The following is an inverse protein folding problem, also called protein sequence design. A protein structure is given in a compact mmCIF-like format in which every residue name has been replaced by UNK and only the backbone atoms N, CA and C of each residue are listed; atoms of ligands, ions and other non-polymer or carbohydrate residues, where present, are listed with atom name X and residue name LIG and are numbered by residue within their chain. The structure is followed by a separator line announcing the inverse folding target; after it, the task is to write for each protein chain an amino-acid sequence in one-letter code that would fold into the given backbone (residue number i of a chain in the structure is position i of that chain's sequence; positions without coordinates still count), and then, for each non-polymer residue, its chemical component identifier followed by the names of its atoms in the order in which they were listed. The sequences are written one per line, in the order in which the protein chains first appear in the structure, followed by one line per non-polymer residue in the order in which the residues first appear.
data_IF_138628922644
#
_entry.id   IF_138628922644
#
_cell.length_a   1.000
_cell.length_b   1.000
_cell.length_c   1.000
_cell.angle_alpha   90.00
_cell.angle_beta   90.00
_cell.angle_gamma   90.00
#
_symmetry.space_group_name_H-M   'P 1'
#
loop_
_entity.id
_entity.type
_entity.pdbx_description
1 polymer ?
#
# COMPACT_ATOMS: atom_id res chain seq x y z
N UNK A 1 -1.44 -18.31 17.50
CA UNK A 1 -1.30 -19.58 16.84
C UNK A 1 -0.37 -19.49 15.70
N UNK A 2 0.73 -21.11 15.83
CA UNK A 2 1.79 -21.09 15.20
C UNK A 2 1.12 -21.19 13.38
N UNK A 3 1.83 -20.54 12.44
CA UNK A 3 1.15 -21.00 10.77
C UNK A 3 1.55 -22.26 10.70
N UNK A 4 0.41 -23.17 9.92
CA UNK A 4 0.82 -24.27 9.53
C UNK A 4 2.80 -24.07 8.71
N UNK A 5 3.11 -25.44 8.42
CA UNK A 5 4.29 -26.04 7.68
C UNK A 5 4.56 -25.19 6.26
N UNK A 6 5.44 -24.95 5.80
CA UNK A 6 5.37 -24.24 4.25
C UNK A 6 5.51 -25.80 3.70
N UNK A 7 5.32 -25.66 2.70
CA UNK A 7 5.03 -27.32 1.60
C UNK A 7 4.30 -28.49 1.89
N UNK A 8 3.61 -28.40 3.15
CA UNK A 8 2.50 -29.21 3.63
C UNK A 8 1.38 -29.11 2.43
N UNK A 9 0.46 -30.03 2.43
CA UNK A 9 -0.77 -30.04 1.95
C UNK A 9 -1.57 -29.32 2.26
N UNK A 10 -2.17 -28.46 1.50
CA UNK A 10 -3.66 -27.56 2.01
C UNK A 10 -4.20 -27.80 1.33
N UNK A 11 -5.46 -28.10 1.24
CA UNK A 11 -6.16 -28.27 0.00
C UNK A 11 -7.11 -27.09 -0.19
N UNK A 12 -7.52 -26.84 -1.53
CA UNK A 12 -7.99 -25.12 -1.87
C UNK A 12 -9.39 -25.74 -1.39
N UNK A 13 -9.45 -24.16 -0.70
CA UNK A 13 -11.75 -24.18 -0.30
C UNK A 13 -12.27 -24.04 -1.35
N UNK A 14 -12.16 -24.54 -2.44
CA UNK A 14 -12.69 -24.31 -3.49
C UNK A 14 -14.76 -23.52 -3.73
N UNK A 15 -14.97 -22.46 -3.96
CA UNK A 15 -16.34 -22.21 -3.67
C UNK A 15 -17.09 -23.02 -4.74
N UNK A 16 -17.89 -23.67 -4.20
CA UNK A 16 -19.18 -24.20 -5.30
C UNK A 16 -18.38 -25.45 -4.76
N UNK A 17 -17.91 -26.22 -4.47
CA UNK A 17 -17.73 -27.94 -4.17
C UNK A 17 -18.40 -27.62 -3.15
N UNK A 18 -18.68 -29.59 -2.89
CA UNK A 18 -19.28 -30.07 -1.97
C UNK A 18 -18.28 -29.80 -1.02
N UNK A 19 -17.10 -30.04 -0.81
CA UNK A 19 -16.31 -29.96 0.32
C UNK A 19 -15.79 -28.74 1.09
N UNK A 20 -16.82 -27.56 0.56
CA UNK A 20 -16.36 -26.06 0.47
C UNK A 20 -16.95 -26.03 2.56
N UNK A 21 -15.78 -25.68 3.09
CA UNK A 21 -16.13 -25.07 4.31
C UNK A 21 -15.68 -23.54 4.48
N UNK A 22 -16.57 -23.02 5.48
CA UNK A 22 -16.73 -21.31 6.26
C UNK A 22 -15.55 -21.66 7.06
N UNK A 23 -14.79 -20.18 7.36
CA UNK A 23 -14.57 -19.89 8.77
C UNK A 23 -12.97 -20.66 8.74
N UNK A 24 -12.27 -20.85 8.11
CA UNK A 24 -10.73 -21.61 8.53
C UNK A 24 -10.86 -22.95 8.88
N UNK A 25 -10.42 -24.02 8.12
CA UNK A 25 -10.05 -24.88 8.91
C UNK A 25 -8.88 -25.46 9.79
N UNK A 26 -9.40 -26.34 10.88
CA UNK A 26 -8.52 -26.17 11.62
C UNK A 26 -6.64 -26.15 11.22
N UNK A 27 -6.32 -24.85 11.67
CA UNK A 27 -4.99 -24.64 11.97
C UNK A 27 -4.59 -22.94 10.73
N UNK A 28 -3.87 -22.39 11.37
CA UNK A 28 -3.39 -20.75 10.28
C UNK A 28 -2.81 -21.52 9.40
N UNK A 29 -2.97 -20.98 7.92
CA UNK A 29 -2.26 -21.21 6.91
C UNK A 29 -1.14 -20.46 6.88
N UNK A 30 -0.19 -20.85 5.81
CA UNK A 30 1.07 -20.04 5.61
C UNK A 30 0.64 -18.77 4.98
N UNK A 31 1.19 -17.96 4.99
CA UNK A 31 0.90 -16.96 4.07
C UNK A 31 0.57 -16.81 2.70
N UNK A 32 1.33 -17.62 1.70
CA UNK A 32 1.11 -17.95 0.43
C UNK A 32 0.07 -18.90 0.78
N UNK A 33 -0.65 -19.67 1.06
CA UNK A 33 -1.80 -20.40 0.93
C UNK A 33 -3.07 -19.23 1.37
N UNK A 34 -2.61 -18.45 2.37
CA UNK A 34 -4.12 -17.67 2.62
C UNK A 34 -4.48 -16.69 1.44
N UNK A 35 -3.40 -16.40 0.67
CA UNK A 35 -3.39 -15.53 -0.18
C UNK A 35 -3.73 -16.16 -1.57
N UNK A 36 -3.65 -17.65 -1.71
CA UNK A 36 -4.26 -18.61 -2.43
C UNK A 36 -5.96 -18.78 -2.71
N UNK A 37 -5.79 -18.79 -1.06
CA UNK A 37 -7.59 -18.70 -0.86
C UNK A 37 -8.22 -17.76 -0.96
N UNK A 38 -7.53 -16.62 -0.97
CA UNK A 38 -8.43 -15.23 -0.92
C UNK A 38 -8.63 -14.91 -2.81
N UNK A 39 -7.44 -15.49 -3.44
CA UNK A 39 -7.64 -15.36 -4.64
C UNK A 39 -8.43 -15.88 -5.68
N UNK A 40 -8.66 -17.42 -5.37
CA UNK A 40 -9.25 -18.14 -5.87
C UNK A 40 -10.79 -17.80 -5.19
N UNK A 41 -11.51 -17.37 -4.47
CA UNK A 41 -12.53 -17.44 -3.71
C UNK A 41 -13.25 -15.30 -4.40
N UNK A 42 -12.22 -14.66 -4.59
CA UNK A 42 -12.41 -13.23 -5.12
C UNK A 42 -12.18 -13.60 -6.67
N UNK A 43 -11.82 -14.51 -7.63
CA UNK A 43 -12.00 -14.50 -8.82
C UNK A 43 -12.83 -15.16 -9.46
N UNK A 44 -13.53 -16.14 -8.26
CA UNK A 44 -14.88 -16.75 -8.20
C UNK A 44 -16.17 -16.07 -7.96
N UNK A 45 -16.08 -15.05 -7.07
CA UNK A 45 -17.16 -14.25 -6.60
C UNK A 45 -18.03 -13.01 -7.60
N UNK A 46 -15.99 -12.50 -7.47
CA UNK A 46 -16.54 -10.62 -8.68
C UNK A 46 -16.33 -11.12 -9.98
N UNK A 47 -16.76 -10.36 -10.64
CA UNK A 47 -16.58 -10.45 -12.22
C UNK A 47 -15.62 -8.95 -11.98
N UNK A 48 -14.91 -8.55 -13.04
CA UNK A 48 -14.25 -7.35 -13.84
C UNK A 48 -15.55 -6.23 -13.33
N UNK A 49 -15.19 -5.25 -12.94
CA UNK A 49 -16.21 -3.76 -13.42
C UNK A 49 -15.42 -2.99 -12.91
N UNK A 50 -15.73 -1.89 -13.77
CA UNK A 50 -15.02 -0.49 -13.46
C UNK A 50 -14.70 0.12 -12.20
N UNK A 51 -15.81 -0.18 -11.17
CA UNK A 51 -15.45 -0.78 -9.54
C UNK A 51 -14.76 -1.13 -8.71
N UNK A 52 -14.53 -2.38 -9.36
CA UNK A 52 -13.51 -3.43 -9.23
C UNK A 52 -12.71 -2.72 -7.73
N UNK A 53 -11.66 -2.52 -8.14
CA UNK A 53 -10.65 -1.51 -7.68
C UNK A 53 -11.42 -1.43 -6.36
N UNK A 54 -12.47 -0.23 -6.53
CA UNK A 54 -12.74 0.47 -5.52
C UNK A 54 -13.51 -0.15 -4.41
N UNK A 55 -13.86 -1.35 -4.68
CA UNK A 55 -14.30 -2.29 -3.43
C UNK A 55 -13.84 -3.48 -3.43
N UNK A 56 -12.43 -3.35 -3.87
CA UNK A 56 -11.45 -4.21 -3.75
C UNK A 56 -11.49 -4.60 -2.12
N UNK A 57 -11.29 -3.50 -1.15
CA UNK A 57 -10.76 -3.25 0.18
C UNK A 57 -12.12 -4.22 1.15
N UNK A 58 -13.06 -4.34 0.21
CA UNK A 58 -14.45 -5.06 1.22
C UNK A 58 -14.75 -5.77 0.80
N UNK A 59 -14.44 -6.84 -0.49
CA UNK A 59 -14.03 -7.66 -0.93
C UNK A 59 -12.88 -8.45 -0.43
N UNK A 60 -11.97 -7.97 -0.23
CA UNK A 60 -10.52 -8.58 0.41
C UNK A 60 -11.00 -8.82 2.23
N UNK A 61 -11.54 -8.23 3.04
CA UNK A 61 -11.94 -8.29 4.28
C UNK A 61 -13.13 -9.31 4.20
N UNK A 62 -14.01 -9.30 2.91
CA UNK A 62 -15.13 -10.66 3.10
C UNK A 62 -14.76 -11.48 2.65
N UNK A 63 -13.70 -12.11 1.73
CA UNK A 63 -13.24 -13.30 1.35
C UNK A 63 -12.47 -13.86 2.54
N UNK A 64 -11.56 -12.62 3.23
CA UNK A 64 -10.45 -13.27 4.27
C UNK A 64 -11.60 -13.58 5.79
N UNK A 65 -12.40 -13.01 5.97
CA UNK A 65 -13.67 -13.57 7.23
C UNK A 65 -14.29 -14.90 6.82
N UNK A 66 -14.43 -15.16 5.42
CA UNK A 66 -15.00 -16.89 5.18
C UNK A 66 -14.34 -17.83 5.05
N UNK A 67 -12.74 -17.17 4.07
CA UNK A 67 -11.62 -18.22 3.58
C UNK A 67 -10.62 -18.27 5.21
N UNK A 68 -10.56 -17.52 5.82
CA UNK A 68 -9.57 -17.43 6.65
C UNK A 68 -10.24 -17.01 8.05
N UNK A 69 -11.31 -17.26 8.13
CA UNK A 69 -12.09 -17.19 9.87
C UNK A 69 -12.48 -16.02 10.32
N UNK A 70 -13.15 -16.11 11.05
CA UNK A 70 -14.01 -14.49 11.40
C UNK A 70 -13.08 -13.91 12.81
N UNK A 71 -12.25 -15.10 13.54
CA UNK A 71 -11.90 -14.53 14.68
C UNK A 71 -10.34 -14.11 14.70
N UNK A 72 -9.42 -13.95 13.43
CA UNK A 72 -8.76 -13.21 12.96
C UNK A 72 -8.95 -11.70 12.68
N UNK A 73 -8.11 -10.95 12.85
CA UNK A 73 -7.88 -9.58 12.41
C UNK A 73 -8.00 -9.34 10.71
N UNK A 74 -8.98 -8.72 10.34
CA UNK A 74 -9.57 -8.41 9.09
C UNK A 74 -9.26 -7.04 8.41
N UNK A 75 -8.76 -6.02 9.71
CA UNK A 75 -9.27 -4.88 9.38
C UNK A 75 -8.20 -3.85 8.28
N UNK A 76 -8.99 -3.36 7.30
CA UNK A 76 -7.76 -2.87 6.31
C UNK A 76 -7.12 -1.62 6.98
N UNK A 77 -5.92 -1.20 6.45
CA UNK A 77 -5.46 -0.30 6.57
C UNK A 77 -5.67 1.24 7.52
N UNK A 78 -6.89 1.71 6.35
CA UNK A 78 -7.67 2.72 6.62
C UNK A 78 -8.30 2.87 8.07
N UNK A 79 -8.55 1.96 8.32
CA UNK A 79 -9.64 1.33 9.50
C UNK A 79 -8.79 1.29 10.63
N UNK A 80 -7.32 0.23 10.54
CA UNK A 80 -6.76 -0.02 11.72
C UNK A 80 -5.61 1.08 12.37
N UNK A 81 -5.58 1.95 11.10
CA UNK A 81 -4.32 2.45 11.35
C UNK A 81 -4.80 3.93 11.06
N UNK A 82 -5.23 4.16 11.26
CA UNK A 82 -5.67 6.06 10.33
C UNK A 82 -5.72 7.04 11.71
N UNK A 83 -6.03 6.40 12.64
CA UNK A 83 -6.07 7.40 13.95
C UNK A 83 -7.02 8.92 14.18
N UNK A 84 -6.38 9.70 14.15
CA UNK A 84 -7.02 11.48 13.98
C UNK A 84 -6.12 11.91 13.28
N UNK A 85 -6.32 11.73 11.92
CA UNK A 85 -6.06 12.21 10.62
C UNK A 85 -6.84 13.58 10.41
N UNK A 86 -6.39 14.19 9.93
CA UNK A 86 -7.13 15.56 9.52
C UNK A 86 -7.04 16.01 7.59
N UNK A 87 -7.82 16.22 6.89
CA UNK A 87 -8.08 15.82 5.87
C UNK A 87 -8.71 17.21 5.16
N UNK A 88 -7.56 18.07 4.52
CA UNK A 88 -7.85 19.52 3.45
C UNK A 88 -7.96 18.82 2.33
N UNK A 89 -8.60 19.96 1.32
CA UNK A 89 -8.83 20.07 0.10
C UNK A 89 -7.49 20.86 0.00
N UNK A 90 -7.23 20.56 -1.45
CA UNK A 90 -5.82 21.06 -1.75
C UNK A 90 -5.62 21.58 -3.08
N UNK A 91 -5.13 22.54 -4.08
CA UNK A 91 -5.23 22.95 -5.10
C UNK A 91 -4.90 21.72 -6.49
N UNK A 92 -4.38 20.75 -5.89
CA UNK A 92 -3.92 19.40 -6.74
C UNK A 92 -4.13 18.27 -6.06
N UNK A 93 -4.90 18.12 -5.43
CA UNK A 93 -5.90 17.23 -4.36
C UNK A 93 -6.08 17.10 -2.99
N UNK A 94 -5.42 15.95 -2.03
CA UNK A 94 -5.90 16.00 -0.56
C UNK A 94 -4.77 16.05 0.47
N UNK A 95 -4.48 16.48 0.62
CA UNK A 95 -3.88 16.61 2.50
C UNK A 95 -4.20 16.13 3.50
N UNK A 96 -3.26 15.06 3.91
CA UNK A 96 -3.67 14.34 4.95
C UNK A 96 -2.55 14.83 6.18
N UNK A 97 -2.92 15.33 7.58
CA UNK A 97 -1.97 15.46 8.17
C UNK A 97 -2.21 14.81 9.44
N UNK A 98 -0.99 14.06 9.71
CA UNK A 98 -1.15 13.00 10.85
C UNK A 98 -1.64 13.87 12.61
N UNK A 99 -1.88 13.57 13.39
CA UNK A 99 -2.44 13.96 14.37
C UNK A 99 -0.40 14.57 15.06
N UNK A 100 -0.02 13.82 14.66
CA UNK A 100 1.66 13.62 15.22
C UNK A 100 2.75 14.19 14.58
N UNK A 101 2.04 14.92 13.64
CA UNK A 101 3.04 15.82 12.31
C UNK A 101 3.59 17.04 13.11
N UNK A 102 4.63 17.67 13.09
CA UNK A 102 4.78 19.02 13.56
C UNK A 102 4.25 19.97 12.73
N UNK A 103 3.76 21.19 13.88
CA UNK A 103 3.33 22.51 13.36
C UNK A 103 3.91 22.72 11.83
N UNK A 104 5.34 23.27 11.98
CA UNK A 104 5.88 23.26 10.93
C UNK A 104 7.12 22.32 10.66
N UNK A 105 8.16 22.54 9.10
CA UNK A 105 8.88 21.59 9.13
C UNK A 105 8.31 20.15 8.45
N UNK A 106 9.01 19.28 9.38
CA UNK A 106 9.27 17.52 9.26
C UNK A 106 9.03 17.30 7.72
N UNK A 107 8.69 16.09 7.54
CA UNK A 107 8.65 15.19 6.59
C UNK A 107 7.48 14.97 5.53
N UNK A 108 7.24 15.61 4.41
CA UNK A 108 5.85 15.28 3.52
C UNK A 108 6.31 14.30 2.59
N UNK A 109 5.38 13.60 2.45
CA UNK A 109 5.34 12.41 1.16
C UNK A 109 4.33 13.14 0.18
N UNK A 110 4.89 13.06 -1.23
CA UNK A 110 3.75 13.14 -2.17
C UNK A 110 3.14 12.17 -2.97
N UNK A 111 2.11 11.70 -2.39
CA UNK A 111 1.85 10.36 -3.12
C UNK A 111 0.64 10.45 -4.07
N UNK A 112 0.93 9.35 -5.28
CA UNK A 112 0.77 9.25 -6.34
C UNK A 112 -0.30 8.29 -6.87
N UNK A 113 -0.95 8.19 -7.27
CA UNK A 113 -1.68 6.61 -7.93
C UNK A 113 -2.23 6.55 -9.46
N UNK A 114 -1.38 5.33 -10.09
CA UNK A 114 -2.20 5.14 -11.27
C UNK A 114 -3.35 5.07 -11.73
N UNK A 115 -4.19 4.17 -10.77
CA UNK A 115 -5.65 3.42 -10.58
C UNK A 115 -6.85 4.64 -10.84
N UNK A 116 -8.05 4.12 -10.92
CA UNK A 116 -9.17 5.13 -11.27
C UNK A 116 -9.14 5.86 -9.93
N UNK A 117 -10.39 6.94 -10.35
CA UNK A 117 -10.65 7.76 -9.00
C UNK A 117 -11.32 7.09 -8.47
N UNK A 118 -12.15 6.22 -8.08
CA UNK A 118 -13.02 5.74 -7.20
C UNK A 118 -12.15 4.51 -6.40
N UNK A 119 -11.27 3.97 -6.92
CA UNK A 119 -10.24 3.34 -6.16
C UNK A 119 -9.45 4.34 -5.30
N UNK A 120 -8.97 5.53 -5.62
CA UNK A 120 -8.19 6.32 -5.05
C UNK A 120 -8.56 6.61 -3.86
N UNK A 121 -10.09 7.36 -3.24
CA UNK A 121 -10.99 7.40 -2.78
C UNK A 121 -11.32 5.87 -2.13
N UNK A 122 -11.65 4.92 -2.47
CA UNK A 122 -12.01 4.09 -1.47
C UNK A 122 -10.87 3.29 -1.21
N UNK A 123 -9.92 3.11 -1.55
CA UNK A 123 -8.28 2.14 -1.49
C UNK A 123 -7.51 3.02 -1.17
N UNK A 124 -6.96 3.43 -2.04
CA UNK A 124 -5.60 4.36 -2.27
C UNK A 124 -4.98 5.56 -0.89
N UNK A 125 -6.41 6.57 -0.44
CA UNK A 125 -6.54 7.49 0.33
C UNK A 125 -6.42 7.30 1.32
N UNK A 126 -7.19 5.96 1.56
CA UNK A 126 -7.28 5.39 3.22
C UNK A 126 -5.89 4.96 3.61
N UNK A 127 -4.87 4.32 3.06
CA UNK A 127 -3.91 3.77 2.83
C UNK A 127 -2.61 4.94 3.17
N UNK A 128 -2.83 5.73 2.36
CA UNK A 128 -2.26 7.13 2.59
C UNK A 128 -2.29 7.82 3.83
N UNK A 129 -3.30 8.23 4.21
CA UNK A 129 -4.40 8.60 5.52
C UNK A 129 -3.38 7.73 6.80
N UNK A 130 -3.54 6.44 7.06
CA UNK A 130 -2.67 5.76 7.76
C UNK A 130 -1.66 5.57 7.56
N UNK A 131 -0.97 5.43 6.58
CA UNK A 131 0.97 5.82 6.43
C UNK A 131 1.07 7.08 7.40
N UNK A 132 -0.03 7.97 6.55
CA UNK A 132 1.01 9.49 7.10
C UNK A 132 0.48 9.41 9.01
N UNK A 133 -0.23 9.19 9.40
CA UNK A 133 -1.02 8.71 10.87
C UNK A 133 0.47 7.80 11.28
N UNK A 134 0.89 6.73 10.73
CA UNK A 134 1.62 5.86 11.95
C UNK A 134 3.16 6.67 11.40
N UNK A 135 3.61 7.43 10.24
CA UNK A 135 4.96 8.00 10.30
C UNK A 135 4.91 9.26 10.90
N UNK A 136 4.06 9.97 11.76
CA UNK A 136 3.82 11.31 11.75
C UNK A 136 4.23 12.44 10.68
N UNK A 137 3.82 12.24 9.55
CA UNK A 137 4.08 13.30 8.83
C UNK A 137 2.71 13.94 8.27
N UNK A 138 3.15 14.47 7.31
CA UNK A 138 1.93 15.08 6.06
C UNK A 138 1.97 14.47 5.12
N UNK A 139 0.85 13.87 4.56
CA UNK A 139 0.76 13.53 3.16
C UNK A 139 -0.14 14.23 2.07
N UNK A 140 0.39 14.59 1.07
CA UNK A 140 -0.29 15.50 -0.40
C UNK A 140 -0.58 14.36 -1.06
N UNK A 141 -1.92 13.82 -1.39
CA UNK A 141 -2.47 12.79 -2.27
C UNK A 141 -2.80 13.45 -3.27
N UNK A 142 -2.19 13.46 -4.98
CA UNK A 142 -2.52 14.39 -5.86
C UNK A 142 -3.16 13.68 -6.91
N UNK A 143 -4.29 14.37 -7.65
CA UNK A 143 -5.41 13.88 -8.32
C UNK A 143 -4.95 13.37 -9.96
N UNK A 144 -3.95 14.21 -10.05
CA UNK A 144 -3.33 13.61 -11.69
C UNK A 144 -1.85 13.37 -11.32
N UNK A 145 -1.25 12.07 -11.67
CA UNK A 145 -0.02 11.88 -11.51
C UNK A 145 1.03 12.62 -12.19
N UNK A 146 0.38 13.68 -13.32
CA UNK A 146 1.58 14.45 -13.68
C UNK A 146 1.67 15.57 -12.34
N UNK A 147 0.75 16.25 -11.79
CA UNK A 147 1.33 17.21 -10.99
C UNK A 147 2.10 17.12 -9.83
N UNK A 148 2.57 15.62 -9.69
CA UNK A 148 3.69 15.06 -8.52
C UNK A 148 4.60 15.89 -8.41
N UNK A 149 5.26 16.59 -9.08
CA UNK A 149 6.33 17.51 -9.19
C UNK A 149 5.67 18.92 -8.85
N UNK A 150 4.68 19.72 -8.47
CA UNK A 150 3.80 20.42 -8.70
C UNK A 150 3.83 20.45 -7.05
N UNK A 151 2.53 19.39 -6.71
CA UNK A 151 3.07 19.04 -5.65
C UNK A 151 4.38 18.95 -4.47
N UNK A 152 4.98 18.38 -4.67
CA UNK A 152 6.52 18.61 -4.41
C UNK A 152 6.97 20.02 -3.74
N UNK A 153 7.16 20.96 -5.03
CA UNK A 153 7.13 21.98 -5.02
C UNK A 153 6.61 22.91 -4.25
N UNK A 154 5.41 22.66 -3.80
CA UNK A 154 4.17 23.66 -3.33
C UNK A 154 4.40 22.89 -1.38
N UNK A 155 4.40 21.53 -1.38
CA UNK A 155 4.96 20.87 -0.27
C UNK A 155 6.28 22.01 0.74
N UNK A 156 7.26 21.69 -0.49
CA UNK A 156 8.69 23.06 -0.19
C UNK A 156 8.47 24.24 0.42
N UNK A 157 7.36 24.66 -0.17
CA UNK A 157 7.00 26.23 -0.14
C UNK A 157 6.35 26.46 1.12
N UNK A 158 5.26 25.33 1.61
CA UNK A 158 4.72 25.19 2.98
C UNK A 158 5.75 24.90 4.09
N UNK A 159 7.33 24.64 3.83
CA UNK A 159 7.86 24.59 4.72
C UNK A 159 8.59 22.82 4.82
N UNK A 160 8.17 22.08 4.41
CA UNK A 160 8.60 20.64 4.17
C UNK A 160 10.07 20.88 4.19
N UNK A 161 10.60 20.54 5.65
CA UNK A 161 12.64 20.06 5.33
C UNK A 161 12.64 18.67 4.66
N UNK A 162 11.99 17.84 4.52
CA UNK A 162 11.78 16.17 3.53
C UNK A 162 11.23 16.22 2.99
N UNK A 163 10.89 16.03 1.48
CA UNK A 163 10.07 15.68 0.57
C UNK A 163 10.36 14.23 0.09
N UNK A 164 9.27 13.48 0.51
CA UNK A 164 9.38 12.17 -0.11
C UNK A 164 8.38 11.70 -1.05
N UNK A 165 8.46 11.50 -2.18
CA UNK A 165 7.41 10.51 -3.07
C UNK A 165 6.93 9.50 -2.97
N UNK A 166 6.16 9.26 -2.88
CA UNK A 166 5.33 7.97 -3.16
C UNK A 166 4.77 7.59 -4.24
N UNK A 167 5.14 6.44 -5.24
CA UNK A 167 4.33 5.86 -6.43
C UNK A 167 3.29 4.77 -6.58
N UNK A 168 2.83 4.43 -6.99
CA UNK A 168 2.26 3.07 -7.49
C UNK A 168 2.27 2.81 -9.20
N UNK A 169 2.82 1.35 -9.60
CA UNK A 169 2.79 0.91 -10.69
C UNK A 169 3.86 1.97 -11.22
N UNK A 170 2.64 2.20 -12.45
CA UNK A 170 2.95 2.71 -13.47
C UNK A 170 3.64 4.68 -13.34
N UNK A 171 2.61 5.21 -12.21
CA UNK A 171 2.89 6.43 -11.91
C UNK A 171 4.69 6.58 -11.51
N UNK A 172 4.89 5.40 -10.66
CA UNK A 172 6.33 5.23 -10.76
C UNK A 172 7.57 5.77 -12.01
N UNK A 173 6.77 6.25 -12.66
CA UNK A 173 7.58 6.89 -14.09
C UNK A 173 7.53 8.14 -14.53
N UNK A 174 6.93 9.01 -13.10
CA UNK A 174 6.81 10.38 -13.21
C UNK A 174 7.16 10.80 -11.94
N UNK A 175 7.81 10.12 -11.66
CA UNK A 175 7.89 10.80 -9.74
C UNK A 175 9.41 11.62 -10.62
N UNK A 176 9.55 13.14 -9.96
CA UNK A 176 10.40 13.82 -10.15
C UNK A 176 11.73 13.27 -9.73
N UNK A 177 12.69 13.82 -10.39
CA UNK A 177 14.69 13.70 -9.54
C UNK A 177 14.93 14.08 -8.43
N UNK A 178 14.23 15.41 -7.94
CA UNK A 178 14.53 16.22 -7.16
C UNK A 178 14.01 16.19 -5.83
N UNK A 179 13.29 14.79 -4.95
CA UNK A 179 12.72 14.70 -4.08
C UNK A 179 14.01 14.19 -3.39
N UNK A 180 13.62 13.96 -2.34
CA UNK A 180 14.93 13.14 -1.10
C UNK A 180 15.04 12.04 -0.84
N UNK A 181 13.83 11.31 -0.93
CA UNK A 181 13.58 9.67 -0.68
C UNK A 181 12.26 9.26 -1.48
N UNK A 182 12.05 8.22 -2.36
CA UNK A 182 11.17 7.53 -2.54
C UNK A 182 10.46 6.40 -1.93
N UNK A 183 9.41 5.81 -2.18
CA UNK A 183 8.47 4.76 -1.76
C UNK A 183 7.92 4.58 -3.14
N UNK A 184 8.27 3.44 -3.76
CA UNK A 184 7.83 2.34 -5.07
C UNK A 184 6.95 1.46 -4.48
N UNK A 185 5.60 1.65 -4.75
CA UNK A 185 4.83 0.03 -4.34
C UNK A 185 4.52 -0.85 -5.92
N UNK A 186 4.74 -1.44 -5.88
CA UNK A 186 4.63 -2.27 -7.11
C UNK A 186 5.28 -1.73 -8.19
N UNK A 187 6.22 -1.30 -8.92
CA UNK A 187 6.48 -0.53 -9.83
C UNK A 187 6.19 -1.32 -10.94
N UNK A 188 6.07 -0.93 -12.57
CA UNK A 188 5.96 -1.74 -13.48
C UNK A 188 6.75 -1.54 -14.03
N UNK A 189 7.17 -2.62 -15.18
CA UNK A 189 8.30 -2.54 -15.99
C UNK A 189 9.03 -1.19 -16.33
N UNK A 190 10.22 -0.82 -16.13
CA UNK A 190 10.71 0.77 -16.48
C UNK A 190 10.26 1.96 -16.05
N UNK A 191 9.84 1.62 -15.03
CA UNK A 191 8.93 2.68 -14.21
C UNK A 191 9.63 3.32 -13.11
N UNK A 192 10.95 2.48 -12.30
CA UNK A 192 11.52 2.83 -10.99
C UNK A 192 13.10 3.31 -12.25
N UNK A 193 13.38 3.64 -13.11
CA UNK A 193 14.73 3.61 -13.91
C UNK A 193 14.94 5.37 -13.60
N UNK A 194 14.31 6.11 -13.11
CA UNK A 194 14.70 7.56 -13.11
C UNK A 194 14.72 8.10 -12.03
N UNK A 195 14.55 7.59 -10.66
CA UNK A 195 14.92 7.67 -9.31
C UNK A 195 15.82 7.67 -8.37
N UNK A 196 16.98 6.99 -8.87
CA UNK A 196 17.92 6.38 -8.21
C UNK A 196 19.01 7.06 -8.00
N UNK A 197 19.10 8.83 -7.33
CA UNK A 197 20.48 8.84 -7.45
C UNK A 197 20.93 8.70 -5.93
N UNK A 198 21.82 9.33 -5.47
CA UNK A 198 21.90 9.13 -4.12
C UNK A 198 20.72 9.15 -2.60
N UNK A 199 19.17 9.37 -3.58
CA UNK A 199 18.31 9.55 -2.68
C UNK A 199 17.65 8.16 -1.75
N UNK A 200 17.29 8.00 -0.59
CA UNK A 200 16.95 7.06 -0.28
C UNK A 200 15.55 6.75 -0.54
N UNK A 201 15.82 4.93 -1.19
CA UNK A 201 14.58 4.17 -2.06
C UNK A 201 13.83 3.06 -0.86
N UNK A 202 12.63 3.04 -0.57
CA UNK A 202 11.81 1.84 -0.27
C UNK A 202 11.54 1.04 -1.48
N UNK A 203 11.91 0.13 -2.18
CA UNK A 203 10.50 -0.98 -3.14
C UNK A 203 10.33 -1.63 -2.07
N UNK A 204 8.70 -1.62 -2.48
CA UNK A 204 7.95 -2.43 -2.13
C UNK A 204 7.51 -3.52 -3.47
N UNK A 205 7.33 -4.89 -3.22
CA UNK A 205 7.29 -6.02 -4.05
C UNK A 205 6.70 -6.53 -4.16
N UNK A 206 5.74 -6.95 -4.60
CA UNK A 206 4.64 -8.90 -4.33
C UNK A 206 5.22 -9.97 -4.64
N UNK A 207 5.48 -10.30 -4.09
CA UNK A 207 5.63 -12.10 -4.56
C UNK A 207 4.99 -12.45 -5.68
N UNK A 208 3.67 -12.52 -5.75
CA UNK A 208 2.87 -13.29 -6.72
C UNK A 208 2.87 -11.97 -8.12
N UNK A 209 3.48 -10.93 -8.41
CA UNK A 209 3.13 -10.02 -9.56
C UNK A 209 3.12 -10.68 -10.79
N UNK A 210 1.36 -10.39 -11.56
CA UNK A 210 1.88 -10.63 -12.65
C UNK A 210 3.01 -10.02 -13.94
N UNK A 211 3.30 -9.21 -13.43
CA UNK A 211 4.53 -8.40 -14.11
C UNK A 211 5.68 -8.69 -13.61
N UNK A 212 7.42 -8.18 -14.36
CA UNK A 212 8.48 -8.49 -13.72
C UNK A 212 8.47 -7.02 -12.75
N UNK A 213 9.03 -7.34 -11.71
CA UNK A 213 9.30 -5.56 -10.94
C UNK A 213 10.66 -5.70 -11.04
N UNK A 214 11.37 -4.49 -10.88
CA UNK A 214 12.40 -4.02 -11.06
C UNK A 214 13.51 -4.34 -9.79
N UNK A 215 14.36 -4.33 -10.38
CA UNK A 215 15.43 -4.41 -9.01
C UNK A 215 16.50 -3.28 -9.24
N UNK A 216 16.43 -2.14 -7.83
CA UNK A 216 17.02 -1.09 -7.61
C UNK A 216 18.26 -1.01 -6.75
N UNK A 217 19.77 -1.14 -7.16
CA UNK A 217 20.94 -1.13 -6.70
C UNK A 217 20.56 0.05 -5.60
N UNK A 218 20.75 -0.54 -4.08
CA UNK A 218 20.84 0.71 -2.84
C UNK A 218 19.78 0.75 -2.27
N UNK A 219 18.60 0.08 -2.84
CA UNK A 219 17.16 0.47 -2.42
C UNK A 219 17.16 -1.16 -1.49
N UNK A 220 16.38 -0.05 -0.27
CA UNK A 220 15.14 -0.81 0.67
C UNK A 220 14.60 -1.81 0.15
N UNK A 221 14.30 -3.07 0.54
CA UNK A 221 13.99 -3.77 -0.67
C UNK A 221 12.61 -5.16 0.50
N UNK A 222 11.29 -4.46 0.35
CA UNK A 222 10.48 -5.53 1.00
C UNK A 222 9.68 -6.16 0.62
N UNK A 223 9.79 -7.44 0.47
CA UNK A 223 8.82 -8.38 -0.45
C UNK A 223 7.39 -8.22 0.50
N UNK A 224 6.47 -8.67 -0.19
CA UNK A 224 5.02 -9.15 0.24
C UNK A 224 4.64 -10.20 -0.50
N UNK A 225 3.22 -10.80 0.60
CA UNK A 225 2.70 -11.96 -0.35
C UNK A 225 1.31 -11.42 -0.66
N UNK A 226 1.37 -11.19 -2.16
CA UNK A 226 0.35 -10.28 -2.98
C UNK A 226 0.60 -10.60 -4.31
N UNK A 227 -0.44 -10.10 -4.76
CA UNK A 227 -0.73 -10.04 -6.22
C UNK A 227 -0.36 -9.21 -6.81
N UNK A 228 -0.30 -7.89 -6.12
CA UNK A 228 0.21 -7.03 -6.51
C UNK A 228 -1.54 -5.91 -5.86
N UNK A 229 -2.85 -6.74 -6.09
CA UNK A 229 -3.88 -5.71 -5.90
C UNK A 229 -4.83 -6.55 -4.79
N UNK A 230 -4.12 -8.01 -4.66
CA UNK A 230 -4.79 -9.18 -3.56
C UNK A 230 -3.93 -9.22 -2.62
N UNK A 231 -4.23 -8.92 -1.61
CA UNK A 231 -3.23 -9.47 -0.28
C UNK A 231 -4.02 -9.80 0.55
N UNK A 232 -3.79 -10.09 1.97
CA UNK A 232 -4.49 -10.27 2.83
C UNK A 232 -4.71 -8.83 3.75
N UNK A 233 -5.89 -8.69 4.24
CA UNK A 233 -5.71 -7.03 5.57
C UNK A 233 -4.26 -6.94 6.51
N UNK A 234 -3.73 -8.35 6.88
CA UNK A 234 -2.43 -8.26 7.70
C UNK A 234 -1.03 -7.78 6.52
N UNK A 235 -1.15 -7.94 5.43
CA UNK A 235 -0.11 -8.06 4.62
C UNK A 235 -0.55 -6.60 3.93
N UNK A 236 -1.80 -5.83 3.81
CA UNK A 236 -1.98 -4.57 3.66
C UNK A 236 -1.60 -3.59 4.45
N UNK A 237 -1.91 -4.12 5.95
CA UNK A 237 -1.29 -3.47 7.13
C UNK A 237 -0.14 -3.16 7.38
N UNK A 238 0.71 -4.37 6.95
CA UNK A 238 2.59 -4.68 6.68
C UNK A 238 2.85 -3.91 5.67
N UNK A 239 2.73 -3.87 4.46
CA UNK A 239 2.89 -2.74 3.74
C UNK A 239 2.91 -1.34 4.02
N UNK A 240 2.13 -0.23 4.68
CA UNK A 240 1.77 0.92 4.82
C UNK A 240 2.49 0.76 6.26
N UNK A 241 2.70 0.08 7.11
CA UNK A 241 3.51 0.10 8.03
C UNK A 241 5.04 0.18 7.79
N UNK A 242 5.61 -0.46 6.75
CA UNK A 242 6.69 -0.75 6.25
C UNK A 242 7.14 0.49 5.43
N UNK A 243 6.25 0.86 4.87
CA UNK A 243 6.45 2.39 3.86
C UNK A 243 6.15 4.03 5.62
N UNK A 244 5.47 3.76 6.44
CA UNK A 244 5.27 4.31 7.38
C UNK A 244 7.20 4.38 8.36
N UNK A 245 7.23 3.23 8.75
CA UNK A 245 8.69 3.29 9.36
C UNK A 245 9.76 3.99 8.20
N UNK A 246 9.68 3.88 7.19
CA UNK A 246 10.78 4.27 6.10
C UNK A 246 10.91 6.01 6.14
N UNK A 247 9.27 6.49 6.11
CA UNK A 247 9.32 7.76 5.64
C UNK A 247 9.63 8.56 7.44
N UNK A 248 9.03 7.81 8.67
CA UNK A 248 9.53 8.22 9.88
C UNK A 248 11.35 8.32 10.47
N UNK A 249 12.06 7.40 9.79
CA UNK A 249 13.34 7.33 9.69
C UNK A 249 14.19 8.21 8.82
N UNK A 250 13.11 8.97 7.58
CA UNK A 250 14.19 10.41 7.16
C UNK A 250 13.74 11.30 8.18
N UNK A 251 12.92 12.02 8.97
CA UNK A 251 12.82 12.53 9.52
C UNK A 251 14.45 12.87 11.19
N UNK A 252 15.11 11.42 11.41
CA UNK A 252 15.84 11.85 12.34
C UNK A 252 17.34 11.67 11.25
N UNK A 253 17.44 11.63 10.58
CA UNK A 253 18.13 11.63 9.46
C UNK A 253 19.57 13.21 9.32
N UNK A 254 19.14 14.23 10.14
CA UNK A 254 20.21 15.32 10.63
C UNK A 254 20.39 15.53 11.77
N UNK A 255 21.20 14.40 12.45
CA UNK A 255 22.05 14.80 13.62
C UNK A 255 23.85 14.13 13.34
#
# INVERSE_FOLDING_TARGET
MKPGAEGAHYPLNEQGSEEFQVGGVERTLPESEQLAQLVSYIEASYEDSPQYLALLPDRITHAAMLMLGSAVDHQMPGVALTGDVSVEDAPLGQVFTSSKAPAEGGVWVVSCYDGPADAREFSWRPEVAACAEQAGVRAYDVDDPADVAAAVHAARQEGADVVAVWGTGSSCALLPTDADAYVLTFPAEGAASAATGHAKVLLQRASDAAWEQPSLEGAEVKEYVSTGVIATPAQHRRKVLDAAEFLSGLATAEG
#
